data_IF_455591794775
#
_entry.id   IF_455591794775
#
_cell.length_a   1.000
_cell.length_b   1.000
_cell.length_c   1.000
_cell.angle_alpha   90.00
_cell.angle_beta   90.00
_cell.angle_gamma   90.00
#
_symmetry.space_group_name_H-M   'P 1'
#
loop_
_entity.id
_entity.type
_entity.pdbx_description
1 polymer ?
#
# COMPACT_ATOMS: atom_id res chain seq x y z
N UNK A 1 6.81 -18.66 -0.60
CA UNK A 1 5.19 -19.09 -2.18
C UNK A 1 4.84 -17.95 -1.63
N UNK A 2 4.62 -17.11 -0.95
CA UNK A 2 4.23 -15.17 -1.49
C UNK A 2 5.16 -14.89 -2.11
N UNK A 3 6.29 -14.51 -1.56
CA UNK A 3 7.39 -14.08 -2.22
C UNK A 3 7.75 -14.81 -3.78
N UNK A 4 7.63 -16.01 -4.11
CA UNK A 4 7.91 -16.65 -5.46
C UNK A 4 6.77 -16.32 -5.83
N UNK A 5 5.40 -16.34 -5.80
CA UNK A 5 4.23 -15.36 -6.65
C UNK A 5 4.80 -14.09 -7.10
N UNK A 6 4.88 -13.41 -6.08
CA UNK A 6 5.53 -12.01 -6.36
C UNK A 6 6.86 -11.69 -7.29
N UNK A 7 7.37 -12.89 -7.35
CA UNK A 7 8.66 -12.63 -7.78
C UNK A 7 7.91 -13.22 -9.34
N UNK A 8 7.44 -14.11 -9.79
CA UNK A 8 6.75 -14.84 -11.38
C UNK A 8 5.76 -14.08 -11.63
N UNK A 9 5.39 -12.99 -10.80
CA UNK A 9 3.98 -11.81 -11.54
C UNK A 9 5.17 -10.84 -11.83
N UNK A 10 5.99 -10.43 -11.38
CA UNK A 10 6.84 -9.42 -11.43
C UNK A 10 8.21 -9.08 -12.80
N UNK A 11 8.68 -10.33 -12.64
CA UNK A 11 10.00 -10.20 -13.77
C UNK A 11 9.83 -11.37 -14.77
N UNK A 12 8.29 -11.82 -15.03
CA UNK A 12 7.67 -12.94 -16.20
C UNK A 12 8.25 -12.48 -17.25
N UNK A 13 7.66 -11.01 -17.74
CA UNK A 13 7.77 -9.98 -18.67
C UNK A 13 9.34 -9.77 -19.15
N UNK A 14 9.95 -9.87 -18.58
CA UNK A 14 11.54 -9.97 -18.90
C UNK A 14 11.82 -11.29 -19.72
N UNK A 15 11.45 -12.60 -19.32
CA UNK A 15 11.72 -14.11 -19.54
C UNK A 15 10.97 -14.20 -21.42
N UNK A 16 9.59 -13.36 -21.42
CA UNK A 16 8.82 -13.63 -22.23
C UNK A 16 8.32 -12.78 -22.68
N UNK A 17 8.64 -12.45 -24.07
CA UNK A 17 8.11 -11.45 -25.51
C UNK A 17 7.06 -12.25 -26.54
N UNK A 18 5.54 -11.81 -26.83
CA UNK A 18 5.01 -12.09 -27.87
C UNK A 18 5.07 -13.54 -27.92
N UNK A 19 5.01 -14.54 -26.98
CA UNK A 19 4.51 -15.63 -27.09
C UNK A 19 5.97 -16.41 -27.22
N UNK A 20 7.32 -15.66 -27.57
CA UNK A 20 8.72 -15.97 -27.80
C UNK A 20 9.18 -15.46 -26.57
N UNK A 21 9.94 -16.87 -26.01
CA UNK A 21 11.40 -17.02 -24.43
C UNK A 21 12.08 -15.65 -25.33
N UNK A 22 12.77 -14.45 -24.82
CA UNK A 22 13.69 -13.80 -25.04
C UNK A 22 14.56 -13.86 -24.07
N UNK A 23 14.57 -14.65 -22.77
CA UNK A 23 15.59 -15.18 -22.08
C UNK A 23 15.05 -16.08 -21.26
N UNK A 24 16.18 -17.35 -21.99
CA UNK A 24 16.04 -18.24 -21.25
C UNK A 24 16.44 -19.02 -20.12
N UNK A 25 17.23 -18.08 -18.91
CA UNK A 25 17.53 -18.12 -17.87
C UNK A 25 16.56 -17.56 -17.14
N UNK A 26 16.15 -16.41 -17.01
CA UNK A 26 14.73 -16.13 -16.69
C UNK A 26 13.69 -16.73 -17.03
N UNK A 27 13.31 -17.51 -17.65
CA UNK A 27 12.24 -18.01 -18.51
C UNK A 27 12.22 -19.76 -17.49
N UNK A 28 13.44 -20.41 -17.57
CA UNK A 28 13.73 -21.16 -16.47
C UNK A 28 13.57 -21.21 -15.07
N UNK A 29 14.25 -19.97 -14.53
CA UNK A 29 13.39 -19.96 -13.05
C UNK A 29 12.50 -18.83 -12.52
N UNK A 30 11.67 -19.02 -13.61
CA UNK A 30 10.01 -18.62 -13.50
C UNK A 30 9.41 -20.11 -13.56
N UNK A 31 9.44 -20.54 -13.67
CA UNK A 31 9.05 -22.29 -14.57
C UNK A 31 9.31 -22.91 -12.88
N UNK A 32 11.06 -23.20 -12.44
CA UNK A 32 10.81 -23.75 -11.50
C UNK A 32 10.45 -23.05 -10.00
N UNK A 33 9.99 -21.84 -10.08
CA UNK A 33 9.71 -21.01 -9.37
C UNK A 33 8.03 -21.43 -9.34
N UNK A 34 7.30 -21.49 -10.32
CA UNK A 34 6.09 -21.64 -10.24
C UNK A 34 6.17 -23.30 -9.59
N UNK A 35 7.21 -24.49 -10.08
CA UNK A 35 6.79 -25.92 -9.18
C UNK A 35 7.53 -25.66 -7.78
N UNK A 36 8.44 -24.84 -7.41
CA UNK A 36 8.67 -24.43 -6.28
C UNK A 36 7.01 -24.60 -5.33
N UNK A 37 6.22 -23.45 -5.98
CA UNK A 37 4.63 -22.99 -4.97
C UNK A 37 3.98 -23.98 -5.12
N UNK A 38 3.91 -24.91 -5.93
CA UNK A 38 3.09 -26.02 -6.48
C UNK A 38 3.43 -27.44 -5.57
N UNK A 39 4.80 -27.41 -5.32
CA UNK A 39 5.53 -28.48 -4.35
C UNK A 39 5.22 -27.96 -2.81
N UNK A 40 5.65 -26.34 -2.32
CA UNK A 40 5.15 -26.01 -1.19
C UNK A 40 3.36 -26.36 -1.50
N UNK A 41 2.17 -26.13 -1.75
CA UNK A 41 1.40 -26.30 -1.90
C UNK A 41 0.84 -27.51 -1.30
N UNK A 42 1.46 -28.68 -2.33
CA UNK A 42 1.01 -30.19 -1.91
C UNK A 42 1.48 -30.15 -0.21
N UNK A 43 2.48 -30.06 -0.04
CA UNK A 43 3.15 -29.99 1.16
C UNK A 43 1.98 -29.59 2.10
N UNK A 44 1.67 -28.76 2.32
CA UNK A 44 0.95 -27.95 3.48
C UNK A 44 -0.60 -28.23 3.05
N UNK A 45 -0.84 -28.93 2.24
CA UNK A 45 -1.95 -29.34 1.75
C UNK A 45 -3.25 -29.56 2.87
N UNK A 46 -2.46 -30.71 4.20
CA UNK A 46 -3.51 -31.70 5.25
C UNK A 46 -3.23 -30.52 5.88
N UNK A 47 -2.51 -29.02 6.34
CA UNK A 47 -2.55 -27.95 7.65
C UNK A 47 -3.70 -27.34 7.25
N UNK A 48 -4.51 -26.92 5.84
CA UNK A 48 -5.57 -26.06 5.15
C UNK A 48 -6.82 -26.99 5.17
N UNK A 49 -7.84 -25.46 5.71
CA UNK A 49 -9.17 -26.55 5.14
C UNK A 49 -9.84 -26.63 3.88
N UNK A 50 -10.31 -27.50 3.12
CA UNK A 50 -10.13 -27.91 2.13
C UNK A 50 -10.63 -26.76 0.75
N UNK A 51 -11.71 -26.34 1.64
CA UNK A 51 -12.94 -24.90 1.25
C UNK A 51 -11.30 -23.46 0.71
N UNK A 52 -10.46 -23.30 1.09
CA UNK A 52 -9.02 -22.86 1.29
C UNK A 52 -8.18 -23.18 -0.05
N UNK A 53 -8.05 -24.44 0.00
CA UNK A 53 -7.23 -25.14 -0.41
C UNK A 53 -7.39 -24.88 -2.05
N UNK A 54 -8.86 -25.67 -2.47
CA UNK A 54 -9.15 -25.93 -3.79
C UNK A 54 -9.21 -24.39 -4.74
N UNK A 55 -9.50 -23.27 -4.21
CA UNK A 55 -8.85 -21.90 -4.96
C UNK A 55 -7.66 -21.92 -5.64
N UNK A 56 -6.95 -22.30 -4.45
CA UNK A 56 -5.39 -21.77 -4.37
C UNK A 56 -4.52 -22.71 -5.26
N UNK A 57 -4.77 -23.90 -4.68
CA UNK A 57 -4.51 -25.12 -6.09
C UNK A 57 -5.23 -25.27 -7.43
N UNK A 58 -6.36 -24.31 -7.99
CA UNK A 58 -6.41 -24.12 -9.06
C UNK A 58 -5.84 -22.34 -9.70
N UNK A 59 -5.41 -22.00 -9.04
CA UNK A 59 -5.10 -20.59 -8.96
C UNK A 59 -3.38 -21.00 -9.45
N UNK A 60 -2.64 -21.77 -8.90
CA UNK A 60 -1.05 -22.11 -8.93
C UNK A 60 -1.28 -23.26 -10.13
N UNK A 61 -2.15 -24.13 -9.90
CA UNK A 61 -2.01 -24.66 -11.40
C UNK A 61 -2.39 -24.47 -12.51
N UNK A 62 -3.24 -22.97 -12.84
CA UNK A 62 -3.24 -22.30 -14.41
C UNK A 62 -2.07 -21.60 -14.33
N UNK A 63 -1.48 -21.16 -13.07
CA UNK A 63 0.19 -20.14 -13.51
C UNK A 63 1.32 -20.76 -13.87
N UNK A 64 1.31 -22.60 -13.62
CA UNK A 64 1.79 -23.31 -14.47
C UNK A 64 1.47 -23.51 -15.59
N UNK A 65 0.33 -23.44 -15.59
CA UNK A 65 -0.01 -23.69 -17.55
C UNK A 65 0.39 -22.38 -18.46
N UNK A 66 -0.05 -21.48 -17.68
CA UNK A 66 -0.11 -20.20 -18.26
C UNK A 66 1.82 -19.94 -18.83
N UNK A 67 2.51 -20.50 -18.09
CA UNK A 67 4.40 -20.60 -18.20
C UNK A 67 4.44 -21.34 -18.86
N UNK A 68 4.01 -22.39 -18.85
CA UNK A 68 3.94 -23.80 -20.04
C UNK A 68 3.44 -23.23 -21.20
N UNK A 69 2.79 -22.34 -21.68
CA UNK A 69 2.30 -22.11 -22.66
C UNK A 69 2.95 -20.49 -23.37
N UNK A 70 3.43 -20.15 -22.74
CA UNK A 70 4.23 -19.12 -23.07
C UNK A 70 3.27 -17.61 -23.12
N UNK A 71 2.32 -17.79 -22.04
CA UNK A 71 1.31 -16.69 -22.59
C UNK A 71 1.66 -15.06 -22.45
N UNK A 72 0.65 -14.23 -22.80
CA UNK A 72 0.95 -12.58 -22.38
C UNK A 72 1.26 -12.51 -20.17
N UNK A 73 2.25 -11.91 -20.42
CA UNK A 73 3.08 -11.39 -18.69
C UNK A 73 1.77 -10.96 -18.35
N UNK A 74 1.52 -9.75 -18.75
CA UNK A 74 -0.17 -9.79 -17.66
C UNK A 74 -1.27 -10.88 -17.29
N UNK A 75 -1.41 -12.01 -17.86
CA UNK A 75 -2.03 -13.08 -17.49
C UNK A 75 -1.45 -13.39 -16.44
N UNK A 76 0.12 -13.88 -16.38
CA UNK A 76 0.85 -14.39 -15.49
C UNK A 76 0.63 -13.58 -13.72
N UNK A 77 1.04 -12.54 -14.65
CA UNK A 77 1.03 -11.24 -13.66
C UNK A 77 -0.49 -11.32 -12.85
N UNK A 78 -1.30 -11.44 -13.25
CA UNK A 78 -2.96 -11.71 -12.87
C UNK A 78 -3.09 -12.27 -11.87
N UNK A 79 -2.76 -13.86 -12.55
CA UNK A 79 -2.84 -15.30 -11.79
C UNK A 79 -1.99 -15.29 -10.61
N UNK A 80 -0.75 -14.50 -10.63
CA UNK A 80 0.16 -14.51 -10.01
C UNK A 80 -0.15 -13.98 -8.77
N UNK A 81 -0.91 -12.65 -8.78
CA UNK A 81 -1.71 -11.62 -8.10
C UNK A 81 -2.71 -12.21 -7.22
N UNK A 82 -3.47 -12.73 -7.75
CA UNK A 82 -4.83 -13.27 -7.49
C UNK A 82 -4.62 -14.60 -6.05
N UNK A 83 -3.31 -15.49 -6.46
CA UNK A 83 -3.24 -16.15 -5.17
C UNK A 83 -2.57 -15.97 -4.29
N UNK A 84 -1.56 -14.80 -3.82
CA UNK A 84 -1.56 -13.98 -2.79
C UNK A 84 -2.54 -13.92 -1.88
N UNK A 85 -3.53 -12.99 -2.29
CA UNK A 85 -4.23 -12.86 -0.95
C UNK A 85 -5.34 -14.01 -0.40
N UNK A 86 -4.74 -14.93 -1.65
CA UNK A 86 -5.40 -16.92 -1.05
C UNK A 86 -4.53 -17.12 0.01
N UNK A 87 -3.22 -17.30 -0.25
CA UNK A 87 -2.29 -17.33 0.71
C UNK A 87 -2.59 -16.60 2.03
N UNK A 88 -2.49 -15.50 1.62
CA UNK A 88 -2.38 -14.51 3.03
C UNK A 88 -3.80 -15.11 3.54
N UNK A 89 -4.58 -14.99 3.20
CA UNK A 89 -5.90 -15.08 3.92
C UNK A 89 -5.73 -17.12 4.50
N UNK A 90 -5.45 -18.04 3.67
CA UNK A 90 -4.82 -19.31 3.73
C UNK A 90 -4.32 -19.18 5.66
N UNK A 91 -3.40 -18.63 5.82
CA UNK A 91 -2.30 -18.89 6.71
C UNK A 91 -2.43 -17.62 7.99
N UNK A 92 -3.16 -16.79 7.79
CA UNK A 92 -3.52 -15.47 8.12
C UNK A 92 -2.20 -15.11 8.48
N UNK A 93 -1.78 -14.53 7.48
CA UNK A 93 -0.04 -14.17 7.16
C UNK A 93 -0.03 -12.40 7.16
N UNK A 94 0.87 -11.81 8.22
CA UNK A 94 1.05 -10.70 8.02
C UNK A 94 1.43 -9.65 7.14
N UNK A 95 0.60 -8.99 6.54
CA UNK A 95 1.43 -8.65 5.10
C UNK A 95 1.80 -7.19 5.08
N UNK A 96 1.64 -6.55 6.15
CA UNK A 96 1.82 -5.19 6.46
C UNK A 96 2.05 -4.88 7.76
N UNK A 97 3.00 -3.63 7.97
CA UNK A 97 4.07 -3.32 9.52
C UNK A 97 2.91 -3.15 10.42
N UNK A 98 3.27 -3.44 11.91
CA UNK A 98 2.50 -3.73 13.03
C UNK A 98 2.90 -2.40 13.37
N UNK A 99 3.84 -1.10 13.35
CA UNK A 99 4.03 0.00 13.33
C UNK A 99 4.19 0.83 12.23
N UNK A 100 4.20 1.90 12.20
CA UNK A 100 3.88 2.91 11.30
C UNK A 100 5.90 3.08 10.78
N UNK A 101 6.42 2.33 9.38
CA UNK A 101 7.95 2.53 9.23
C UNK A 101 8.24 3.71 9.61
N UNK A 102 9.69 3.98 9.67
CA UNK A 102 10.22 5.37 9.75
C UNK A 102 11.16 5.24 8.84
N UNK A 103 11.18 5.61 7.76
CA UNK A 103 12.36 5.70 6.61
C UNK A 103 13.61 5.63 6.54
N UNK A 104 13.70 7.29 7.59
CA UNK A 104 14.31 8.29 7.77
C UNK A 104 15.56 7.12 8.91
N UNK A 105 15.15 6.44 9.50
CA UNK A 105 16.54 5.40 10.41
C UNK A 105 16.49 4.07 10.04
N UNK A 106 16.09 3.98 8.81
CA UNK A 106 16.58 3.07 7.86
C UNK A 106 17.78 3.36 6.96
N UNK A 107 17.90 4.64 7.03
CA UNK A 107 19.08 4.95 6.22
C UNK A 107 20.71 3.92 6.73
N UNK A 108 20.94 4.26 7.84
CA UNK A 108 22.43 3.56 8.27
C UNK A 108 22.06 2.25 8.14
N UNK A 109 21.18 1.37 8.41
CA UNK A 109 20.94 0.20 7.91
C UNK A 109 21.23 -0.33 6.47
N UNK A 110 20.99 0.44 5.61
CA UNK A 110 21.30 0.01 4.30
C UNK A 110 22.43 0.86 4.04
N UNK A 111 22.88 1.58 4.27
CA UNK A 111 24.46 1.94 4.63
C UNK A 111 25.18 0.95 4.89
N UNK A 112 24.69 0.13 5.84
CA UNK A 112 25.79 -0.96 6.49
C UNK A 112 25.73 -2.29 5.77
N UNK A 113 24.36 -2.57 5.37
CA UNK A 113 24.18 -4.11 4.93
C UNK A 113 23.58 -4.10 3.70
N UNK A 114 23.45 -3.15 2.70
CA UNK A 114 22.73 -3.05 1.63
C UNK A 114 23.63 -2.23 0.13
N UNK A 115 24.56 -1.29 0.50
CA UNK A 115 24.90 -0.42 -0.21
C UNK A 115 26.18 -1.48 -0.97
N UNK A 116 26.99 -1.83 -0.08
CA UNK A 116 27.96 -3.61 -0.70
C UNK A 116 27.53 -4.03 -2.27
N UNK A 117 26.04 -4.21 -2.33
CA UNK A 117 25.20 -4.23 -3.73
C UNK A 117 24.69 -3.59 -4.22
N UNK A 118 23.75 -2.84 -3.74
CA UNK A 118 23.41 -1.50 -4.04
C UNK A 118 23.39 -0.29 -4.51
N UNK A 119 24.90 -0.50 -3.88
CA UNK A 119 25.31 1.20 -4.26
C UNK A 119 24.34 2.32 -3.23
N UNK A 120 25.19 3.21 -2.85
CA UNK A 120 24.77 4.23 -2.22
C UNK A 120 23.26 4.86 -2.70
N UNK A 121 23.48 5.23 -3.88
CA UNK A 121 21.48 5.58 -4.18
C UNK A 121 21.44 4.79 -5.03
N UNK A 122 21.30 3.22 -4.48
CA UNK A 122 20.18 2.14 -5.08
C UNK A 122 20.34 1.79 -6.41
N UNK A 123 21.46 2.15 -7.36
CA UNK A 123 21.47 2.05 -8.45
C UNK A 123 21.82 0.63 -8.80
N UNK A 124 22.27 -0.18 -7.78
CA UNK A 124 22.89 -1.60 -8.03
C UNK A 124 24.12 -1.16 -8.89
N UNK A 125 24.96 -0.48 -8.18
CA UNK A 125 26.09 0.11 -8.89
C UNK A 125 27.63 -0.04 -7.72
N UNK A 126 26.74 -0.96 -6.38
CA UNK A 126 27.79 -1.16 -5.42
C UNK A 126 28.95 -1.99 -6.17
N UNK A 127 30.46 -2.18 -5.03
CA UNK A 127 31.28 -2.41 -5.16
C UNK A 127 31.59 -3.09 -5.45
N UNK A 128 30.32 -4.32 -5.14
CA UNK A 128 30.11 -5.70 -4.94
C UNK A 128 29.40 -5.69 -6.45
N UNK A 129 28.17 -4.95 -7.30
CA UNK A 129 27.47 -5.09 -8.10
C UNK A 129 27.95 -6.21 -9.23
N UNK A 130 29.71 -5.70 -9.74
CA UNK A 130 29.77 -6.20 -10.98
C UNK A 130 30.18 -8.16 -10.93
N UNK A 131 30.02 -8.11 -9.49
CA UNK A 131 30.29 -9.78 -9.97
C UNK A 131 29.11 -10.83 -9.46
N UNK A 132 27.99 -9.99 -9.34
CA UNK A 132 26.94 -10.39 -9.01
C UNK A 132 26.19 -11.01 -10.34
N UNK A 133 25.49 -12.15 -10.27
CA UNK A 133 24.85 -12.67 -11.64
C UNK A 133 23.50 -13.55 -10.85
N UNK A 134 22.05 -12.85 -10.87
CA UNK A 134 22.06 -11.64 -11.96
C UNK A 134 22.74 -10.23 -11.16
N UNK A 135 22.22 -8.94 -11.64
CA UNK A 135 23.15 -7.87 -11.08
C UNK A 135 22.05 -7.23 -10.39
N UNK A 136 22.28 -6.74 -9.36
CA UNK A 136 21.12 -6.13 -8.07
C UNK A 136 19.88 -4.97 -8.93
N UNK A 137 18.65 -4.99 -8.61
CA UNK A 137 17.98 -4.05 -9.39
C UNK A 137 18.11 -2.87 -8.85
N UNK A 138 17.87 -1.82 -9.62
CA UNK A 138 18.12 -0.27 -9.73
C UNK A 138 16.59 0.32 -9.19
N UNK A 139 16.44 0.97 -7.70
CA UNK A 139 15.42 1.55 -6.97
C UNK A 139 14.94 2.75 -7.90
N UNK A 140 15.61 3.49 -8.69
CA UNK A 140 15.71 4.43 -9.68
C UNK A 140 14.65 4.23 -10.62
N UNK A 141 14.60 2.63 -11.07
CA UNK A 141 13.40 2.33 -12.08
C UNK A 141 12.00 2.27 -12.00
N UNK A 142 11.75 4.03 -12.14
CA UNK A 142 10.49 4.13 -11.47
C UNK A 142 9.34 3.73 -12.19
N UNK A 143 9.04 2.37 -13.33
CA UNK A 143 7.74 2.04 -13.92
C UNK A 143 8.10 0.69 -13.19
N UNK A 144 9.42 0.08 -12.67
CA UNK A 144 9.71 -0.75 -11.39
C UNK A 144 8.51 -1.04 -10.21
N UNK A 145 9.08 0.03 -9.65
CA UNK A 145 8.38 0.77 -8.61
C UNK A 145 7.25 1.08 -8.43
N UNK A 146 6.78 1.73 -9.24
CA UNK A 146 5.71 2.07 -9.21
C UNK A 146 4.38 0.78 -9.61
N UNK A 147 4.90 -0.04 -10.12
CA UNK A 147 4.22 -1.40 -10.59
C UNK A 147 4.57 -2.89 -9.01
N UNK A 148 5.51 -2.15 -8.53
CA UNK A 148 6.10 -2.86 -6.86
C UNK A 148 5.14 -2.32 -5.79
N UNK A 149 5.11 -3.16 -4.94
CA UNK A 149 4.58 -3.17 -3.15
C UNK A 149 5.86 -2.91 -2.21
N UNK A 150 6.08 -2.23 -1.19
CA UNK A 150 6.88 -2.58 -0.28
C UNK A 150 7.13 -3.83 0.43
N UNK A 151 5.93 -4.54 0.84
CA UNK A 151 5.57 -5.79 0.71
C UNK A 151 6.47 -6.95 0.19
N UNK A 152 6.63 -6.65 -1.04
CA UNK A 152 7.88 -7.32 -2.15
C UNK A 152 9.55 -7.28 -1.69
N UNK A 153 9.52 -6.03 -1.39
CA UNK A 153 11.02 -5.66 -0.80
C UNK A 153 11.00 -6.38 1.03
N UNK A 154 9.84 -6.14 1.27
CA UNK A 154 10.10 -6.79 2.66
C UNK A 154 10.35 -8.18 2.71
N UNK A 155 9.62 -8.65 2.20
CA UNK A 155 10.16 -10.26 1.36
C UNK A 155 11.38 -10.93 0.85
N UNK A 156 11.73 -9.85 -0.34
CA UNK A 156 13.20 -10.04 -0.50
C UNK A 156 13.95 -9.68 0.98
N UNK A 157 13.88 -8.96 1.35
CA UNK A 157 14.78 -8.80 2.81
C UNK A 157 14.75 -9.80 3.97
N UNK A 158 13.71 -10.11 3.93
CA UNK A 158 13.28 -11.02 5.13
C UNK A 158 13.52 -12.69 4.83
N UNK A 159 13.46 -12.96 3.31
CA UNK A 159 13.59 -14.38 2.87
C UNK A 159 15.41 -14.39 2.08
N UNK A 160 15.87 -13.46 1.64
CA UNK A 160 16.84 -13.65 0.68
C UNK A 160 15.90 -13.30 -1.11
N UNK A 161 16.59 -13.78 -2.11
CA UNK A 161 15.95 -13.89 -3.70
C UNK A 161 17.12 -14.89 -3.74
N UNK A 162 16.17 -16.07 -4.24
CA UNK A 162 16.52 -17.67 -4.90
C UNK A 162 16.81 -17.51 -5.78
N UNK A 163 18.38 -18.60 -6.11
CA UNK A 163 18.88 -18.56 -7.06
C UNK A 163 19.71 -16.86 -7.30
N UNK A 164 19.69 -15.87 -6.94
CA UNK A 164 21.08 -14.81 -6.44
C UNK A 164 21.81 -14.83 -4.97
N UNK A 165 23.06 -13.99 -5.16
CA UNK A 165 23.49 -13.84 -4.10
C UNK A 165 22.70 -12.77 -3.07
N UNK A 166 21.52 -12.45 -3.12
CA UNK A 166 20.27 -12.03 -2.41
C UNK A 166 20.12 -12.59 -0.79
N UNK A 167 20.74 -12.42 0.09
CA UNK A 167 20.48 -13.54 1.33
C UNK A 167 19.85 -13.03 2.47
N UNK A 168 19.28 -14.02 3.34
CA UNK A 168 17.97 -13.62 4.23
C UNK A 168 19.08 -12.50 4.86
N UNK A 169 17.60 -11.59 5.56
CA UNK A 169 18.16 -10.60 7.01
C UNK A 169 17.08 -11.24 8.15
N UNK A 170 16.59 -12.13 7.82
CA UNK A 170 15.37 -12.64 8.64
C UNK A 170 16.40 -12.46 10.56
N UNK A 171 16.95 -13.27 10.29
CA UNK A 171 17.81 -13.91 11.75
C UNK A 171 19.19 -11.97 11.99
N UNK A 172 19.32 -11.14 11.54
CA UNK A 172 19.84 -10.31 11.72
C UNK A 172 19.40 -8.88 11.95
N UNK A 173 17.72 -8.74 10.96
CA UNK A 173 16.90 -7.55 11.34
C UNK A 173 15.74 -7.62 11.86
N UNK A 174 15.25 -7.16 12.72
CA UNK A 174 13.91 -7.30 13.21
C UNK A 174 12.96 -6.97 12.38
N UNK A 175 11.89 -7.82 12.72
CA UNK A 175 10.48 -7.27 11.85
C UNK A 175 9.96 -5.95 11.76
N UNK A 176 10.81 -4.79 11.98
CA UNK A 176 10.29 -3.62 11.62
C UNK A 176 11.36 -2.67 11.28
N UNK A 177 12.36 -3.35 11.55
CA UNK A 177 13.67 -3.10 10.75
C UNK A 177 13.40 -3.55 8.85
N UNK A 178 13.12 -4.35 9.09
CA UNK A 178 12.88 -5.06 7.58
C UNK A 178 11.87 -4.58 6.49
N UNK A 179 10.68 -3.82 7.57
CA UNK A 179 9.76 -2.79 7.27
C UNK A 179 10.01 -1.50 7.04
N UNK A 180 11.11 -0.88 7.42
CA UNK A 180 11.86 0.90 7.81
C UNK A 180 12.34 0.77 6.64
N UNK A 181 13.22 -0.63 6.23
CA UNK A 181 13.92 -0.78 5.44
C UNK A 181 13.24 -0.55 3.50
N UNK A 182 12.42 -1.78 3.68
CA UNK A 182 11.66 -1.67 2.91
C UNK A 182 10.32 -0.64 1.97
N UNK A 183 9.92 0.55 3.20
CA UNK A 183 9.74 1.74 2.76
C UNK A 183 10.53 2.73 2.16
N UNK A 184 11.89 2.28 3.06
CA UNK A 184 13.29 3.52 3.09
C UNK A 184 13.63 3.44 1.14
N UNK A 185 13.46 2.28 0.44
CA UNK A 185 13.39 2.28 -0.86
C UNK A 185 13.07 3.47 -1.22
N UNK A 186 11.64 3.81 -1.37
CA UNK A 186 11.32 4.52 -1.92
C UNK A 186 11.81 6.00 -1.98
N UNK A 187 12.47 6.77 -1.13
CA UNK A 187 13.31 7.28 -0.32
C UNK A 187 14.14 7.62 -1.84
N UNK A 188 14.74 6.20 -2.46
CA UNK A 188 15.77 6.42 -3.21
C UNK A 188 15.11 6.53 -4.88
N UNK A 189 14.26 6.04 -5.04
CA UNK A 189 12.74 6.24 -6.31
C UNK A 189 12.47 7.87 -6.61
N UNK A 190 12.85 8.94 -5.69
CA UNK A 190 11.98 10.03 -5.35
C UNK A 190 12.88 11.12 -6.31
N UNK A 191 12.21 11.84 -7.05
CA UNK A 191 13.08 12.77 -7.82
C UNK A 191 13.55 13.83 -6.95
N UNK A 192 15.33 14.19 -7.07
CA UNK A 192 15.43 15.67 -6.50
C UNK A 192 15.01 16.99 -6.17
N UNK A 193 14.32 17.45 -4.74
CA UNK A 193 14.11 18.65 -4.77
C UNK A 193 12.23 18.58 -4.73
N UNK A 194 11.83 17.52 -4.70
CA UNK A 194 10.19 17.27 -4.60
C UNK A 194 9.92 18.28 -3.31
N UNK A 195 8.54 18.76 -3.01
CA UNK A 195 8.43 19.72 -2.10
C UNK A 195 8.18 18.43 -1.24
N UNK A 196 8.43 18.13 0.21
CA UNK A 196 8.13 17.90 1.60
C UNK A 196 6.45 17.67 2.32
N UNK A 197 5.79 18.42 1.37
CA UNK A 197 4.21 18.54 1.73
C UNK A 197 3.84 16.86 1.67
N UNK A 198 3.06 16.12 2.45
CA UNK A 198 2.65 14.99 2.41
C UNK A 198 1.43 15.41 1.21
N UNK A 199 0.79 14.54 0.30
CA UNK A 199 -0.16 14.71 -0.54
C UNK A 199 -1.72 14.93 0.25
N UNK A 200 -3.01 15.41 0.12
CA UNK A 200 -3.53 15.39 0.99
C UNK A 200 -4.86 14.15 0.93
N UNK A 201 -4.44 13.19 0.67
CA UNK A 201 -4.97 11.66 0.48
C UNK A 201 -4.77 11.02 1.82
N UNK A 202 -5.82 9.57 2.25
CA UNK A 202 -5.40 9.50 3.34
C UNK A 202 -5.40 8.11 2.57
N UNK A 203 -4.39 7.07 2.99
CA UNK A 203 -4.05 5.42 2.91
C UNK A 203 -3.76 4.66 3.89
N UNK A 204 -4.49 3.75 4.09
CA UNK A 204 -3.85 2.83 5.04
C UNK A 204 -2.82 2.77 5.09
N UNK A 205 -1.99 2.25 6.30
CA UNK A 205 -0.57 1.46 6.09
C UNK A 205 -0.42 -0.16 5.61
N UNK A 206 -1.83 -0.61 5.46
CA UNK A 206 -1.78 -2.07 4.81
C UNK A 206 -1.97 -1.88 3.32
N UNK A 207 -2.89 -0.17 3.05
CA UNK A 207 -2.99 -0.14 1.26
C UNK A 207 -1.25 -0.04 0.98
N UNK A 208 -0.62 1.02 1.72
CA UNK A 208 0.59 1.81 1.28
C UNK A 208 1.61 0.14 1.04
N UNK A 209 1.38 -0.97 2.38
CA UNK A 209 2.72 -1.91 2.13
C UNK A 209 2.02 -2.70 1.05
N UNK A 210 0.93 -3.11 0.43
CA UNK A 210 0.62 -4.31 -0.26
C UNK A 210 -0.41 -3.79 -1.64
N UNK A 211 -0.16 -2.75 -1.87
CA UNK A 211 -0.87 -2.72 -3.34
C UNK A 211 0.44 -1.42 -4.01
N UNK A 212 0.76 -1.70 -4.98
CA UNK A 212 1.27 -1.49 -5.86
C UNK A 212 0.54 0.07 -6.32
N UNK A 213 1.78 0.71 -7.08
CA UNK A 213 1.24 2.58 -7.05
C UNK A 213 0.24 2.65 -8.27
N UNK A 214 0.34 1.94 -9.13
CA UNK A 214 -0.74 1.39 -10.31
C UNK A 214 -1.93 1.25 -9.69
N UNK A 215 -1.84 0.45 -8.72
CA UNK A 215 -2.76 -0.35 -8.20
C UNK A 215 -3.71 0.93 -7.62
N UNK A 216 -3.30 1.68 -6.77
CA UNK A 216 -3.49 2.86 -5.67
C UNK A 216 -4.09 4.30 -6.54
N UNK A 217 -3.89 4.06 -7.99
CA UNK A 217 -3.65 5.40 -8.77
C UNK A 217 -5.21 6.01 -8.73
N UNK A 218 -6.36 4.98 -9.24
CA UNK A 218 -7.34 5.56 -9.43
C UNK A 218 -8.12 5.83 -7.89
N UNK A 219 -7.84 5.27 -6.81
CA UNK A 219 -8.03 6.08 -5.55
C UNK A 219 -7.86 7.01 -5.12
N UNK A 220 -5.62 7.24 -5.42
CA UNK A 220 -5.30 8.74 -5.05
C UNK A 220 -6.42 9.85 -5.95
N UNK A 221 -6.49 9.42 -6.99
CA UNK A 221 -7.50 10.37 -7.97
C UNK A 221 -8.87 10.71 -7.61
N UNK A 222 -9.67 9.85 -7.37
CA UNK A 222 -10.92 10.30 -6.59
C UNK A 222 -10.66 10.63 -5.17
N UNK A 223 -9.85 10.65 -4.49
CA UNK A 223 -9.46 10.99 -3.55
C UNK A 223 -9.24 12.70 -3.47
N UNK A 224 -7.85 13.01 -4.28
CA UNK A 224 -7.51 14.12 -4.66
C UNK A 224 -9.14 14.83 -5.74
N UNK A 225 -9.80 14.20 -6.38
CA UNK A 225 -11.03 14.80 -6.80
C UNK A 225 -12.18 15.58 -5.80
N UNK A 226 -12.22 14.96 -4.72
CA UNK A 226 -13.43 15.20 -3.77
C UNK A 226 -12.81 16.36 -2.82
N UNK A 227 -11.55 16.41 -3.07
CA UNK A 227 -10.56 18.06 -2.25
C UNK A 227 -10.80 18.66 -3.49
N UNK A 228 -11.28 18.48 -4.68
CA UNK A 228 -10.73 19.98 -5.75
C UNK A 228 -9.42 19.57 -6.38
N UNK A 229 -8.83 18.89 -5.93
CA UNK A 229 -8.13 19.14 -6.95
C UNK A 229 -7.45 17.47 -7.97
N UNK A 230 -6.75 18.27 -9.13
CA UNK A 230 -7.09 17.42 -10.14
C UNK A 230 -5.80 16.74 -10.56
N UNK A 231 -5.12 15.69 -10.60
CA UNK A 231 -4.02 14.61 -10.49
C UNK A 231 -4.09 13.55 -11.27
N UNK A 232 -3.18 13.49 -12.71
CA UNK A 232 -3.19 12.42 -13.25
C UNK A 232 -2.67 11.15 -12.63
N UNK A 233 -2.44 10.52 -13.64
CA UNK A 233 -2.10 8.78 -12.53
C UNK A 233 -0.77 8.95 -12.37
N UNK A 234 0.13 9.45 -12.98
CA UNK A 234 1.56 9.51 -12.51
C UNK A 234 1.83 10.49 -11.44
N UNK A 235 1.14 11.80 -11.04
CA UNK A 235 1.13 12.78 -10.36
C UNK A 235 0.45 11.77 -9.62
N UNK A 236 -0.54 10.67 -9.33
CA UNK A 236 -0.99 9.83 -8.17
C UNK A 236 0.20 8.60 -7.59
N UNK A 237 0.82 8.44 -8.26
CA UNK A 237 1.25 6.84 -8.32
C UNK A 237 2.81 8.09 -7.07
N UNK A 238 2.91 9.02 -7.95
CA UNK A 238 4.47 9.98 -7.11
C UNK A 238 3.92 10.48 -5.95
N UNK A 239 2.19 10.31 -5.90
CA UNK A 239 1.92 10.70 -4.09
C UNK A 239 2.21 9.17 -3.26
N UNK A 240 1.74 8.36 -3.65
CA UNK A 240 1.81 7.02 -3.34
C UNK A 240 3.74 6.70 -2.74
N UNK A 241 4.64 7.11 -3.87
CA UNK A 241 5.93 7.25 -3.58
C UNK A 241 6.07 7.98 -2.34
N UNK A 242 5.48 9.30 -2.38
CA UNK A 242 6.01 10.01 -1.10
C UNK A 242 5.38 9.53 0.23
N UNK A 243 3.90 8.98 -0.13
CA UNK A 243 3.25 8.69 1.34
C UNK A 243 4.27 7.36 1.61
N UNK A 244 5.33 6.70 0.88
CA UNK A 244 6.09 5.36 1.23
C UNK A 244 7.07 6.36 1.74
N UNK A 245 7.98 7.40 0.99
CA UNK A 245 9.04 7.81 1.44
C UNK A 245 9.02 8.09 2.85
N UNK A 246 7.68 8.89 3.62
CA UNK A 246 6.99 9.01 4.74
C UNK A 246 5.44 8.92 5.15
N UNK A 247 5.65 8.02 5.74
CA UNK A 247 4.22 7.21 6.00
C UNK A 247 3.32 7.98 7.13
N UNK A 248 2.60 8.20 6.53
CA UNK A 248 1.78 9.83 7.64
C UNK A 248 1.28 9.26 8.68
N UNK A 249 1.20 9.93 9.72
CA UNK A 249 0.61 9.63 11.06
C UNK A 249 -1.06 9.68 11.03
N UNK A 250 -1.41 8.82 11.04
CA UNK A 250 -3.37 8.33 10.83
C UNK A 250 -3.97 7.79 12.36
N UNK A 251 -4.64 8.43 12.49
CA UNK A 251 -5.57 8.66 13.74
C UNK A 251 -6.42 6.79 13.70
N UNK A 252 -6.87 6.04 14.71
CA UNK A 252 -7.28 4.75 14.51
C UNK A 252 -8.30 4.73 13.82
N UNK A 253 -9.82 6.11 13.59
CA UNK A 253 -10.50 6.15 13.01
C UNK A 253 -10.24 6.27 11.21
N UNK A 254 -8.60 6.86 11.05
CA UNK A 254 -8.61 6.75 9.48
C UNK A 254 -8.11 5.96 9.01
N UNK A 255 -7.54 4.97 9.96
CA UNK A 255 -7.14 3.94 9.43
C UNK A 255 -7.88 2.94 9.48
N UNK A 256 -8.79 2.72 9.99
CA UNK A 256 -10.07 1.85 10.29
C UNK A 256 -10.85 2.29 8.86
N UNK A 257 -11.26 3.60 8.73
CA UNK A 257 -11.92 3.75 7.13
C UNK A 257 -11.22 3.66 6.08
N UNK A 258 -9.91 3.76 6.18
CA UNK A 258 -9.30 3.36 5.02
C UNK A 258 -8.89 1.62 4.80
N UNK A 259 -9.10 1.10 5.55
CA UNK A 259 -9.73 -0.76 5.58
C UNK A 259 -10.45 -0.31 4.70
N UNK A 260 -11.96 -0.03 5.54
CA UNK A 260 -12.99 -0.04 5.11
C UNK A 260 -13.38 -0.12 3.78
N UNK A 261 -12.88 1.23 3.66
CA UNK A 261 -12.30 1.44 1.35
C UNK A 261 -12.31 0.46 1.40
N UNK A 262 -10.73 -0.78 1.41
CA UNK A 262 -10.43 -1.29 0.88
C UNK A 262 -11.05 -2.54 0.64
N UNK A 263 -11.95 -3.10 2.29
CA UNK A 263 -12.54 -4.10 1.61
C UNK A 263 -14.26 -3.87 0.83
N UNK A 264 -14.69 -2.89 0.40
CA UNK A 264 -15.60 -2.19 0.08
C UNK A 264 -15.12 -2.54 -1.81
N UNK A 265 -13.57 -2.38 -1.94
CA UNK A 265 -13.47 -2.58 -3.30
C UNK A 265 -13.42 -3.49 -3.58
N UNK A 266 -13.03 -4.83 -2.41
CA UNK A 266 -12.40 -5.94 -2.37
C UNK A 266 -14.13 -7.22 -2.53
N UNK A 267 -14.96 -6.54 -2.39
CA UNK A 267 -16.43 -6.87 -2.31
C UNK A 267 -16.99 -6.83 -3.50
N UNK A 268 -16.36 -5.68 -4.52
CA UNK A 268 -16.55 -5.24 -5.61
C UNK A 268 -16.08 -6.58 -6.42
N UNK A 269 -14.60 -6.76 -6.40
CA UNK A 269 -13.96 -7.71 -7.03
C UNK A 269 -14.98 -9.30 -6.78
N UNK A 270 -14.88 -9.52 -5.54
CA UNK A 270 -15.30 -10.68 -5.54
C UNK A 270 -16.78 -11.06 -6.15
N UNK A 271 -17.54 -9.91 -6.53
CA UNK A 271 -18.98 -9.89 -6.70
C UNK A 271 -18.31 -10.13 -8.70
N UNK A 272 -17.60 -9.83 -9.07
CA UNK A 272 -17.08 -10.09 -10.18
C UNK A 272 -16.44 -10.93 -10.74
N UNK A 273 -16.13 -11.66 -9.42
CA UNK A 273 -15.58 -13.35 -9.62
C UNK A 273 -16.53 -13.86 -9.59
N UNK A 274 -18.20 -14.15 -9.34
CA UNK A 274 -19.11 -14.58 -8.86
C UNK A 274 -18.99 -14.92 -7.79
N UNK A 275 -18.72 -14.83 -6.71
CA UNK A 275 -18.45 -14.76 -5.37
C UNK A 275 -19.90 -14.45 -4.24
N UNK A 276 -20.70 -13.55 -4.53
CA UNK A 276 -21.36 -13.31 -3.76
C UNK A 276 -21.45 -13.48 -2.38
N UNK A 277 -21.17 -14.79 -1.75
CA UNK A 277 -20.79 -15.20 -0.55
C UNK A 277 -19.76 -14.65 0.39
N UNK A 278 -18.95 -14.48 -0.10
CA UNK A 278 -17.31 -13.75 -0.06
C UNK A 278 -17.21 -12.49 0.27
N UNK A 279 -18.38 -12.21 -1.16
CA UNK A 279 -18.44 -10.71 -0.53
C UNK A 279 -19.55 -10.56 0.49
N UNK A 280 -19.92 -11.02 0.62
CA UNK A 280 -21.08 -10.64 1.76
C UNK A 280 -20.38 -10.65 2.80
N UNK A 281 -19.65 -11.74 3.38
CA UNK A 281 -18.62 -11.79 4.40
C UNK A 281 -17.97 -10.97 4.47
N UNK A 282 -17.46 -10.81 3.36
CA UNK A 282 -16.50 -9.21 3.83
C UNK A 282 -17.28 -8.31 4.62
N UNK A 283 -17.61 -7.72 3.64
CA UNK A 283 -18.46 -6.14 4.18
C UNK A 283 -19.10 -6.37 5.91
N UNK A 284 -19.48 -7.75 6.03
CA UNK A 284 -20.13 -8.16 6.87
C UNK A 284 -19.03 -8.21 8.15
N UNK A 285 -17.70 -8.28 8.37
CA UNK A 285 -16.77 -8.68 9.09
C UNK A 285 -15.82 -7.22 8.66
N UNK A 286 -16.05 -6.63 8.01
CA UNK A 286 -15.52 -5.04 7.67
C UNK A 286 -16.37 -4.13 8.33
N UNK A 287 -17.56 -4.36 8.71
CA UNK A 287 -18.56 -3.38 9.73
C UNK A 287 -18.21 -3.49 10.66
N UNK A 288 -18.31 -4.57 11.02
CA UNK A 288 -17.77 -5.31 12.95
C UNK A 288 -16.55 -4.79 13.20
N UNK A 289 -15.43 -4.89 12.58
CA UNK A 289 -13.88 -5.01 13.06
C UNK A 289 -13.52 -3.56 12.29
N UNK A 290 -14.13 -2.60 11.52
CA UNK A 290 -13.64 -0.95 11.05
C UNK A 290 -14.54 -0.22 11.58
N UNK A 291 -15.63 -0.56 11.23
CA UNK A 291 -16.96 0.97 10.91
C UNK A 291 -17.61 0.58 12.49
N UNK A 292 -18.07 -0.62 13.41
CA UNK A 292 -18.55 -0.72 14.95
C UNK A 292 -18.02 0.28 15.60
N UNK A 293 -16.73 0.13 15.62
CA UNK A 293 -15.90 0.76 17.05
C UNK A 293 -15.78 2.26 16.68
N UNK A 294 -16.05 2.85 15.79
CA UNK A 294 -16.20 4.64 15.37
C UNK A 294 -17.59 4.63 15.42
N UNK A 295 -18.88 4.10 15.79
CA UNK A 295 -20.31 4.76 15.79
C UNK A 295 -20.27 5.43 16.90
N UNK A 296 -19.62 5.44 17.85
CA UNK A 296 -20.13 6.79 18.95
C UNK A 296 -19.45 7.78 18.35
N UNK A 297 -18.18 7.59 17.88
CA UNK A 297 -17.69 8.83 17.89
C UNK A 297 -18.53 9.80 16.29
N UNK A 298 -18.60 8.69 15.43
CA UNK A 298 -19.71 9.36 14.08
C UNK A 298 -21.05 9.88 14.27
N UNK A 299 -21.51 9.16 15.45
CA UNK A 299 -23.22 9.68 15.91
C UNK A 299 -23.29 10.70 16.93
N UNK A 300 -21.81 11.01 17.44
CA UNK A 300 -21.92 12.74 18.12
C UNK A 300 -21.72 13.44 17.21
N UNK A 301 -21.06 13.45 15.84
CA UNK A 301 -20.94 13.80 14.42
C UNK A 301 -22.39 14.25 14.11
N UNK A 302 -22.56 13.03 13.22
CA UNK A 302 -23.93 12.89 12.51
C UNK A 302 -24.31 11.24 12.40
N UNK A 303 -25.43 10.95 13.59
CA UNK A 303 -25.89 10.01 12.96
C UNK A 303 -26.74 8.96 12.14
N UNK A 304 -26.81 10.30 10.74
CA UNK A 304 -27.43 9.74 9.35
C UNK A 304 -26.42 8.88 9.07
N UNK A 305 -25.02 9.22 8.89
CA UNK A 305 -23.55 8.17 8.67
C UNK A 305 -23.81 6.47 8.91
N UNK A 306 -24.56 6.84 9.94
CA UNK A 306 -24.19 5.14 10.46
C UNK A 306 -25.07 4.59 10.05
N UNK A 307 -26.61 5.08 10.00
CA UNK A 307 -27.90 4.28 9.68
C UNK A 307 -28.07 4.24 8.11
N UNK A 308 -27.57 4.96 7.20
CA UNK A 308 -27.14 4.79 5.97
C UNK A 308 -25.85 3.99 5.43
N UNK A 309 -24.71 3.54 6.37
CA UNK A 309 -23.84 2.49 6.34
C UNK A 309 -25.12 1.12 6.76
N UNK A 310 -25.94 1.07 7.89
CA UNK A 310 -26.43 0.12 8.15
C UNK A 310 -27.54 -0.55 6.70
N UNK A 311 -28.46 0.69 6.21
CA UNK A 311 -29.80 0.58 5.41
C UNK A 311 -28.78 -0.21 4.09
N UNK A 312 -27.58 0.45 3.92
CA UNK A 312 -26.86 0.08 2.76
C UNK A 312 -26.49 -1.25 2.38
N UNK A 313 -25.98 -1.97 3.64
CA UNK A 313 -25.33 -3.31 4.14
C UNK A 313 -26.64 -3.98 3.93
N UNK A 314 -27.93 -3.52 3.86
CA UNK A 314 -29.06 -4.53 4.44
C UNK A 314 -29.74 -4.77 2.51
N UNK A 315 -29.69 -3.26 1.89
CA UNK A 315 -29.97 -3.61 0.91
C UNK A 315 -29.37 -3.97 0.16
N UNK A 316 -27.88 -4.52 0.27
CA UNK A 316 -26.61 -5.47 -0.56
C UNK A 316 -26.61 -6.58 -0.37
N UNK A 317 -27.15 -7.12 0.68
CA UNK A 317 -28.03 -8.27 0.97
C UNK A 317 -28.85 -8.56 0.09
N UNK A 318 -30.31 -7.97 0.23
CA UNK A 318 -30.90 -7.79 -0.34
C UNK A 318 -31.27 -8.17 -1.60
N UNK A 319 -30.54 -7.44 -1.94
CA UNK A 319 -29.90 -6.85 -3.81
C UNK A 319 -29.06 -8.50 -4.41
N UNK A 320 -28.37 -9.24 -3.57
CA UNK A 320 -27.92 -10.29 -3.61
C UNK A 320 -28.44 -11.95 -3.63
N UNK A 321 -29.95 -11.69 -2.32
CA UNK A 321 -30.74 -12.74 -2.62
C UNK A 321 -31.65 -12.61 -3.76
N UNK A 322 -31.61 -11.59 -4.31
CA UNK A 322 -32.66 -11.35 -5.70
C UNK A 322 -31.87 -11.67 -6.74
N UNK A 323 -30.35 -12.01 -6.69
CA UNK A 323 -29.38 -12.55 -7.73
C UNK A 323 -28.94 -10.83 -8.74
N UNK A 324 -29.12 -9.66 -8.28
CA UNK A 324 -28.93 -8.66 -8.89
C UNK A 324 -27.37 -7.94 -8.30
N UNK A 325 -26.70 -8.29 -9.03
CA UNK A 325 -25.43 -7.88 -9.29
C UNK A 325 -25.12 -6.28 -9.28
N UNK A 326 -26.09 -5.77 -10.68
CA UNK A 326 -25.91 -4.70 -10.66
C UNK A 326 -26.33 -3.66 -9.05
N UNK A 327 -27.80 -4.27 -8.90
CA UNK A 327 -27.73 -3.22 -7.83
C UNK A 327 -27.16 -3.30 -6.41
N UNK A 328 -26.35 -4.70 -5.99
CA UNK A 328 -25.41 -4.90 -5.03
C UNK A 328 -24.12 -3.88 -5.59
N UNK A 329 -23.44 -3.34 -6.63
CA UNK A 329 -22.11 -2.88 -7.05
C UNK A 329 -23.21 -1.40 -6.37
N UNK A 330 -24.15 -0.68 -7.01
CA UNK A 330 -24.71 0.38 -6.68
C UNK A 330 -25.10 0.51 -4.93
N UNK A 331 -25.19 -0.29 -4.64
CA UNK A 331 -25.32 0.12 -3.38
C UNK A 331 -23.70 0.05 -2.27
N UNK A 332 -22.96 -1.07 -3.07
CA UNK A 332 -20.99 -0.61 -2.79
C UNK A 332 -20.87 0.60 -2.87
N UNK A 333 -21.36 1.57 -3.82
CA UNK A 333 -20.46 2.63 -4.52
C UNK A 333 -21.55 4.08 -3.31
N UNK A 334 -22.65 3.41 -2.89
CA UNK A 334 -23.20 4.25 -2.04
C UNK A 334 -22.55 4.41 -0.62
N UNK A 335 -22.25 3.02 -0.43
CA UNK A 335 -21.25 2.96 0.98
C UNK A 335 -19.99 3.49 0.77
N UNK A 336 -19.39 3.14 -0.18
CA UNK A 336 -17.92 4.43 -0.47
C UNK A 336 -18.45 5.91 0.04
N UNK A 337 -19.42 6.50 -0.92
CA UNK A 337 -19.41 8.02 -0.82
C UNK A 337 -20.13 8.29 0.92
N UNK A 338 -20.63 7.14 1.90
CA UNK A 338 -21.22 7.10 3.04
C UNK A 338 -19.54 7.08 3.71
N UNK A 339 -18.92 6.39 3.55
CA UNK A 339 -17.18 6.22 4.32
C UNK A 339 -16.35 7.30 4.44
N UNK A 340 -16.40 7.86 2.67
CA UNK A 340 -15.85 9.23 2.67
C UNK A 340 -16.61 10.31 3.54
N UNK A 341 -17.67 10.37 3.55
CA UNK A 341 -18.06 11.30 4.33
C UNK A 341 -18.11 11.21 5.95
N UNK A 342 -18.21 9.53 6.57
CA UNK A 342 -17.39 9.78 7.62
C UNK A 342 -16.12 10.22 7.48
N UNK A 343 -14.84 9.81 6.60
CA UNK A 343 -13.78 10.40 7.31
C UNK A 343 -13.44 11.62 7.43
N UNK A 344 -14.73 12.48 6.66
CA UNK A 344 -14.27 14.11 6.39
C UNK A 344 -14.60 14.65 7.59
N UNK A 345 -15.47 13.84 8.38
CA UNK A 345 -16.30 14.04 9.55
C UNK A 345 -15.28 13.81 10.92
N UNK A 346 -14.69 12.90 10.77
CA UNK A 346 -13.77 12.05 11.88
C UNK A 346 -12.49 12.54 11.14
N UNK A 347 -11.96 13.10 10.14
CA UNK A 347 -10.44 13.57 9.25
C UNK A 347 -10.36 15.13 10.23
N UNK A 348 -10.92 15.52 10.72
CA UNK A 348 -10.34 17.12 11.35
C UNK A 348 -10.58 17.90 9.96
N UNK A 349 -10.62 19.46 10.76
CA UNK A 349 -9.88 20.30 9.66
C UNK A 349 -8.51 19.89 9.99
N UNK A 350 -7.97 19.37 8.32
CA UNK A 350 -6.06 20.31 8.73
C UNK A 350 -6.51 21.38 8.79
N UNK A 351 -5.61 21.86 10.58
CA UNK A 351 -4.82 22.85 10.95
C UNK A 351 -4.58 23.67 9.30
N UNK A 352 -5.61 24.44 8.77
CA UNK A 352 -4.86 25.04 7.82
C UNK A 352 -4.10 26.21 8.46
N UNK A 353 -2.34 25.96 8.14
CA UNK A 353 -1.71 26.72 8.57
C UNK A 353 -2.07 28.08 8.81
N UNK A 354 -1.89 28.56 10.40
CA UNK A 354 -2.41 30.39 10.67
C UNK A 354 -1.98 31.17 9.92
N UNK A 355 -2.83 31.65 9.12
CA UNK A 355 -3.01 32.85 7.75
C UNK A 355 -1.65 33.61 8.65
N UNK A 356 -1.00 33.36 7.45
CA UNK A 356 0.12 34.55 7.80
C UNK A 356 0.03 36.52 8.09
N UNK A 357 -1.45 36.30 7.74
CA UNK A 357 -1.78 37.68 8.08
C UNK A 357 -2.07 37.95 9.22
N UNK A 358 -2.52 37.11 10.48
CA UNK A 358 -2.74 37.92 11.63
C UNK A 358 -1.48 37.71 12.87
N UNK A 359 -0.34 37.17 12.55
CA UNK A 359 1.31 37.55 13.00
C UNK A 359 1.63 38.85 12.91
N UNK A 360 1.46 39.54 11.91
CA UNK A 360 2.14 41.16 11.44
C UNK A 360 1.22 42.03 12.23
N UNK A 361 0.11 41.94 13.13
CA UNK A 361 -0.44 42.43 14.29
C UNK A 361 -0.11 42.82 15.49
N UNK A 362 0.23 41.78 16.15
CA UNK A 362 1.00 41.15 17.40
C UNK A 362 2.22 41.32 17.75
N UNK A 363 3.48 41.36 16.64
CA UNK A 363 4.85 42.01 16.40
C UNK A 363 5.08 43.47 16.94
N UNK A 364 3.92 44.17 15.66
CA UNK A 364 3.74 45.58 15.63
C UNK A 364 3.35 46.23 17.07
N UNK A 365 2.54 45.75 17.69
CA UNK A 365 1.97 45.89 19.12
C UNK A 365 3.13 45.66 20.44
N UNK A 366 3.69 44.75 20.14
CA UNK A 366 4.63 44.28 20.99
C UNK A 366 6.11 45.39 21.04
N UNK A 367 6.34 45.40 19.71
CA UNK A 367 7.51 46.60 19.33
C UNK A 367 7.06 47.78 19.96
N UNK A 368 5.56 48.62 19.47
CA UNK A 368 5.11 49.50 20.04
C UNK A 368 4.99 49.80 21.48
N UNK A 369 4.83 49.09 22.51
CA UNK A 369 4.75 49.08 23.83
C UNK A 369 6.11 48.82 24.40
N UNK A 370 7.49 47.95 24.20
CA UNK A 370 8.35 48.01 24.13
C UNK A 370 9.22 49.47 24.26
N UNK A 371 9.04 50.43 22.60
CA UNK A 371 9.68 51.57 22.07
C UNK A 371 8.70 52.68 23.30
N UNK A 372 7.80 52.79 23.91
CA UNK A 372 6.87 53.47 24.42
C UNK A 372 7.31 53.60 25.98
N UNK A 373 7.40 52.12 26.73
CA UNK A 373 7.91 52.01 28.00
C UNK A 373 9.89 52.08 27.80
N UNK A 374 10.70 52.29 27.08
CA UNK A 374 11.24 52.87 27.13
C UNK A 374 11.96 54.28 27.15
N UNK A 375 10.99 55.01 26.40
CA UNK A 375 10.70 56.55 26.56
C UNK A 375 10.54 57.20 27.12
N UNK A 376 9.41 56.68 28.09
CA UNK A 376 8.86 56.50 29.10
C UNK A 376 10.01 56.78 30.85
N UNK A 377 10.55 55.50 30.46
CA UNK A 377 11.76 55.50 31.64
C UNK A 377 12.91 56.16 31.31
N UNK A 378 13.33 56.40 30.11
CA UNK A 378 14.64 57.49 30.01
C UNK A 378 14.28 58.93 30.34
N UNK A 379 12.94 59.48 30.48
CA UNK A 379 12.45 60.85 30.83
C UNK A 379 12.09 60.92 32.63
N UNK A 380 12.32 59.61 33.59
CA UNK A 380 12.14 59.41 34.36
C UNK A 380 13.46 59.49 35.54
N UNK A 381 14.73 59.42 34.63
CA UNK A 381 15.99 58.47 35.32
C UNK A 381 17.38 59.72 34.33
N UNK A 382 16.80 61.26 34.24
CA UNK A 382 17.87 62.26 34.76
C UNK A 382 17.78 62.94 35.41
N UNK A 383 19.11 63.47 36.35
CA UNK A 383 18.76 64.36 37.48
C UNK A 383 18.51 65.58 37.24
#
# INVERSE_FOLDING_TARGET
MVFLLQYVGGDYGVAVKDGKVIDELEYRENSEFAALIAEGLASLRGALPPAKVAPLEAAVRRLGELIAARADARQVKEVAESAIPLLVDAFALRSFPRQRPEPATARGLFAESCVPCHGQRGEGDGPRAKELTPPPVPFSDRPRMDATAPYVFYNAITFGVANTSMASFADSLSDQQRWDLAFYLWTLSLPPGESAEPPPVTLSLRDLATRSAEALAPEVVRQAAARGVTVDEAQAALWVARLRASPPILSDAQERLARLRQDLATAVALLDAGDPEAATDRLTSSYLSEFEPLEPEIDRHDPRVRQSVERDLIEFRSALRRNDRAAARTTVSRLERTVERAAALLGGRAAAPPSRTRAVGIAAAIAAAVVAGFVIRRRLERP
#
